data_IF_698971749074
#
_entry.id   IF_698971749074
#
_cell.length_a   1.000
_cell.length_b   1.000
_cell.length_c   1.000
_cell.angle_alpha   90.00
_cell.angle_beta   90.00
_cell.angle_gamma   90.00
#
_symmetry.space_group_name_H-M   'P 1'
#
loop_
_entity.id
_entity.type
_entity.pdbx_description
1 polymer ?
#
# COMPACT_ATOMS: atom_id res chain seq x y z
N UNK A 1 0.28 -13.85 6.65
CA UNK A 1 -0.94 -13.52 6.87
C UNK A 1 -0.99 -12.48 8.00
N UNK A 2 -1.95 -11.42 7.29
CA UNK A 2 -1.91 -10.17 8.28
C UNK A 2 -2.92 -10.35 9.21
N UNK A 3 -2.49 -9.47 10.70
CA UNK A 3 -3.55 -9.82 11.80
C UNK A 3 -4.48 -9.02 11.87
N UNK A 4 -5.52 -9.50 12.80
CA UNK A 4 -6.44 -8.11 12.87
C UNK A 4 -5.68 -6.94 13.84
N UNK A 5 -5.08 -6.68 14.11
CA UNK A 5 -4.32 -5.29 14.65
C UNK A 5 -3.39 -4.47 13.42
N UNK A 6 -2.54 -5.68 12.55
CA UNK A 6 -2.25 -4.73 11.46
C UNK A 6 -3.07 -4.00 10.48
N UNK A 7 -4.20 -4.80 10.46
CA UNK A 7 -5.35 -4.36 9.76
C UNK A 7 -6.39 -3.31 10.33
N UNK A 8 -6.50 -2.99 11.88
CA UNK A 8 -6.91 -2.40 12.02
C UNK A 8 -6.07 -0.74 12.49
N UNK A 9 -4.77 -0.83 12.36
CA UNK A 9 -3.75 0.06 12.26
C UNK A 9 -3.68 0.68 11.08
N UNK A 10 -4.49 0.14 9.96
CA UNK A 10 -4.18 0.86 8.53
C UNK A 10 -4.96 2.35 8.86
N UNK A 11 -4.30 3.26 8.75
CA UNK A 11 -5.39 4.82 8.42
C UNK A 11 -6.79 4.93 7.52
N UNK A 12 -7.76 4.91 8.03
CA UNK A 12 -8.87 5.37 7.41
C UNK A 12 -9.14 6.63 6.80
N UNK A 13 -8.71 7.70 7.89
CA UNK A 13 -8.92 8.82 7.35
C UNK A 13 -7.30 9.21 6.22
N UNK A 14 -6.40 8.78 6.22
CA UNK A 14 -5.51 8.79 4.56
C UNK A 14 -6.38 8.09 4.03
N UNK A 15 -6.72 6.66 3.79
CA UNK A 15 -7.30 5.54 2.87
C UNK A 15 -8.79 5.53 2.98
N UNK A 16 -9.28 5.80 1.85
CA UNK A 16 -9.92 4.75 1.68
C UNK A 16 -9.97 3.15 1.57
N UNK A 17 -10.62 2.23 2.96
CA UNK A 17 -9.93 0.84 2.41
C UNK A 17 -11.58 0.09 1.79
N UNK A 18 -10.85 -0.44 1.10
CA UNK A 18 -12.41 -1.11 -0.16
C UNK A 18 -11.98 -3.03 0.35
N UNK A 19 -11.03 -3.55 0.62
CA UNK A 19 -10.62 -4.93 1.01
C UNK A 19 -9.81 -4.67 2.20
N UNK A 20 -9.69 -5.44 3.12
CA UNK A 20 -9.00 -5.66 4.33
C UNK A 20 -9.24 -7.08 5.01
N UNK A 21 -8.29 -7.92 4.28
CA UNK A 21 -8.72 -9.21 4.75
C UNK A 21 -6.82 -9.79 5.14
N UNK A 22 -6.96 -10.90 5.91
CA UNK A 22 -5.70 -12.06 6.11
C UNK A 22 -4.89 -12.11 5.15
N UNK A 23 -5.06 -11.86 3.93
CA UNK A 23 -4.36 -11.84 2.63
C UNK A 23 -4.08 -10.98 1.50
N UNK A 24 -5.37 -10.00 1.80
CA UNK A 24 -5.98 -8.93 0.83
C UNK A 24 -6.20 -7.62 1.47
N UNK A 25 -5.56 -6.71 0.93
CA UNK A 25 -5.44 -5.59 1.06
C UNK A 25 -6.04 -4.51 0.18
N UNK A 26 -6.88 -3.76 -0.19
CA UNK A 26 -7.20 -2.83 -1.01
C UNK A 26 -7.51 -1.69 -0.81
N UNK A 27 -6.49 -0.63 -0.86
CA UNK A 27 -6.97 0.62 -0.83
C UNK A 27 -7.22 1.96 -1.87
N UNK A 28 -7.48 2.60 -0.99
CA UNK A 28 -7.28 4.06 -2.56
C UNK A 28 -7.09 5.91 -1.59
N UNK A 29 -5.98 5.90 -1.85
CA UNK A 29 -5.28 7.35 -1.45
C UNK A 29 -6.46 8.08 -1.55
N UNK A 30 -6.79 8.76 -0.02
CA UNK A 30 -7.58 9.88 -0.12
C UNK A 30 -6.73 11.19 -0.84
N UNK A 31 -5.37 11.51 -0.76
CA UNK A 31 -4.68 12.53 -1.36
C UNK A 31 -3.90 12.50 -2.80
N UNK A 32 -3.93 11.34 -3.33
CA UNK A 32 -3.70 10.78 -5.10
C UNK A 32 -4.99 10.35 -5.54
N UNK A 33 -5.53 9.68 -5.22
CA UNK A 33 -6.54 8.78 -5.10
C UNK A 33 -6.14 7.93 -6.24
N UNK A 34 -4.88 7.25 -6.19
CA UNK A 34 -4.50 6.07 -6.62
C UNK A 34 -4.94 4.48 -5.89
N UNK A 35 -5.04 3.38 -6.68
CA UNK A 35 -5.52 2.77 -6.08
C UNK A 35 -4.90 1.58 -5.65
N UNK A 36 -4.16 0.94 -4.54
CA UNK A 36 -3.27 0.18 -4.01
C UNK A 36 -4.16 -1.35 -3.82
N UNK A 37 -3.17 -2.25 -3.95
CA UNK A 37 -3.35 -3.78 -3.77
C UNK A 37 -1.83 -4.03 -3.19
N UNK A 38 -2.29 -4.61 -1.89
CA UNK A 38 -1.18 -5.29 -1.19
C UNK A 38 -1.39 -6.91 -1.39
N UNK A 39 -1.13 -7.98 -1.53
CA UNK A 39 -1.37 -9.26 -1.46
C UNK A 39 0.00 -9.69 -0.24
N UNK A 40 -0.24 -10.60 0.86
CA UNK A 40 0.37 -11.22 1.57
C UNK A 40 1.15 -12.49 0.73
N UNK A 41 1.57 -12.80 0.79
CA UNK A 41 2.26 -14.08 0.08
C UNK A 41 2.83 -14.64 1.18
N UNK A 42 2.74 -16.21 1.87
CA UNK A 42 3.41 -16.83 3.00
C UNK A 42 4.26 -17.69 2.29
N UNK A 43 5.38 -17.25 2.67
CA UNK A 43 6.94 -18.75 3.12
C UNK A 43 6.99 -19.35 3.78
N UNK A 44 7.56 -20.28 3.70
CA UNK A 44 7.99 -21.39 4.68
C UNK A 44 8.79 -20.48 5.88
N UNK A 45 9.56 -19.40 5.49
CA UNK A 45 10.33 -18.67 6.76
C UNK A 45 9.73 -17.04 7.01
N UNK A 46 8.91 -16.68 6.18
CA UNK A 46 8.37 -15.05 6.57
C UNK A 46 7.54 -14.73 5.56
N UNK A 47 6.88 -13.73 5.96
CA UNK A 47 5.85 -13.14 4.88
C UNK A 47 6.27 -12.19 4.07
N UNK A 48 5.54 -12.02 2.83
CA UNK A 48 6.16 -11.38 1.98
C UNK A 48 4.67 -10.14 1.55
N UNK A 49 5.13 -9.34 1.27
CA UNK A 49 4.10 -8.23 0.77
C UNK A 49 4.41 -8.30 -0.92
N UNK A 50 3.36 -8.06 -1.67
CA UNK A 50 3.28 -7.77 -3.11
C UNK A 50 2.58 -6.77 -3.33
N UNK A 51 3.24 -5.58 -3.47
CA UNK A 51 2.33 -4.16 -4.30
C UNK A 51 1.85 -4.10 -4.95
N UNK A 52 0.72 -4.01 -5.62
CA UNK A 52 0.29 -3.16 -6.65
C UNK A 52 -0.20 -1.73 -6.88
N UNK A 53 -0.23 -1.33 -8.27
CA UNK A 53 -0.79 0.13 -7.90
C UNK A 53 -1.41 0.30 -9.01
N UNK A 54 -2.35 1.45 -9.26
CA UNK A 54 -2.72 1.84 -10.56
C UNK A 54 -3.18 3.82 -10.39
N UNK A 55 -2.85 4.05 -11.34
CA UNK A 55 -3.35 5.84 -11.32
C UNK A 55 -4.74 5.86 -11.19
N UNK A 56 -5.27 5.81 -11.93
CA UNK A 56 -6.95 5.54 -11.73
C UNK A 56 -7.77 4.01 -11.96
N UNK A 57 -9.00 4.24 -11.55
CA UNK A 57 -9.73 2.75 -11.12
C UNK A 57 -10.13 2.08 -12.23
N UNK A 58 -9.78 2.78 -13.71
CA UNK A 58 -10.03 2.08 -15.10
C UNK A 58 -8.48 1.31 -16.12
N UNK A 59 -7.31 1.62 -15.31
CA UNK A 59 -6.08 1.62 -15.13
C UNK A 59 -5.99 -0.29 -14.97
N UNK A 60 -5.32 -0.65 -15.85
CA UNK A 60 -4.61 -1.82 -15.28
C UNK A 60 -3.65 -1.42 -14.23
N UNK A 61 -3.69 -2.58 -12.86
CA UNK A 61 -2.38 -2.80 -12.16
C UNK A 61 -1.00 -2.83 -12.43
N UNK A 62 -0.12 -2.46 -11.97
CA UNK A 62 1.52 -2.49 -12.02
C UNK A 62 2.18 -2.98 -11.06
N UNK A 63 3.38 -3.23 -11.09
CA UNK A 63 4.06 -3.60 -9.98
C UNK A 63 4.52 -2.67 -9.40
N UNK A 64 4.46 -2.54 -8.16
CA UNK A 64 5.20 -1.35 -7.00
C UNK A 64 6.60 -1.63 -6.65
N UNK A 65 5.86 -2.24 -5.80
CA UNK A 65 7.53 -2.66 -4.51
C UNK A 65 7.06 -4.01 -3.69
N UNK A 66 7.98 -4.69 -3.28
CA UNK A 66 7.48 -5.99 -2.48
C UNK A 66 8.67 -5.29 -1.02
N UNK A 67 8.17 -6.05 -0.10
CA UNK A 67 8.69 -5.79 1.59
C UNK A 67 7.85 -6.77 2.54
N UNK A 68 8.22 -6.71 3.72
CA UNK A 68 8.17 -7.94 4.52
C UNK A 68 6.75 -7.76 5.51
N UNK A 69 6.05 -6.82 5.53
CA UNK A 69 5.00 -6.42 6.57
C UNK A 69 4.03 -5.23 5.63
N UNK A 70 3.16 -4.99 6.27
CA UNK A 70 1.66 -4.48 5.93
C UNK A 70 2.04 -2.93 6.37
N UNK A 71 3.24 -2.51 7.58
CA UNK A 71 3.07 -1.59 8.09
C UNK A 71 4.48 -0.64 7.31
N UNK A 72 5.39 -1.89 6.45
CA UNK A 72 6.43 -1.10 5.48
C UNK A 72 5.53 -0.47 4.21
N UNK A 73 4.98 -1.71 4.03
CA UNK A 73 3.78 -1.23 2.80
C UNK A 73 3.20 0.18 2.73
N UNK A 74 2.43 0.34 4.16
CA UNK A 74 1.58 1.22 4.18
C UNK A 74 2.53 2.87 3.95
N UNK A 75 3.75 2.67 4.78
CA UNK A 75 4.81 3.56 4.80
C UNK A 75 4.81 4.26 3.41
N UNK A 76 5.59 3.17 2.60
CA UNK A 76 6.18 3.37 1.39
C UNK A 76 4.91 3.45 0.41
N UNK A 77 3.93 3.33 0.74
CA UNK A 77 2.56 4.02 -0.67
C UNK A 77 2.69 5.56 0.43
N UNK A 78 2.50 5.93 1.50
CA UNK A 78 2.53 7.24 1.92
C UNK A 78 3.67 8.32 1.36
N UNK A 79 4.90 7.41 1.27
CA UNK A 79 5.92 8.29 0.75
C UNK A 79 6.22 8.17 -1.02
N UNK A 80 4.83 7.61 -1.29
CA UNK A 80 4.98 7.66 -2.91
C UNK A 80 3.96 8.48 -2.93
N UNK A 81 3.03 8.66 -2.41
CA UNK A 81 2.17 9.82 -2.32
C UNK A 81 2.47 11.05 -2.01
N UNK A 82 3.87 11.75 -1.12
CA UNK A 82 4.48 12.76 -0.85
C UNK A 82 5.20 12.76 -2.23
N UNK A 83 6.15 11.95 -2.75
CA UNK A 83 6.37 12.01 -4.03
C UNK A 83 5.75 12.52 -5.32
N UNK A 84 4.48 12.28 -4.89
CA UNK A 84 3.38 12.48 -6.49
C UNK A 84 3.15 13.57 -5.58
N UNK A 85 2.87 14.45 -4.84
CA UNK A 85 2.35 15.36 -4.34
C UNK A 85 3.22 16.47 -5.01
N UNK A 86 4.63 16.55 -4.69
CA UNK A 86 5.53 17.12 -4.64
C UNK A 86 5.93 17.09 -6.48
N UNK A 87 5.20 17.11 -7.06
CA UNK A 87 5.51 16.51 -8.44
C UNK A 87 6.35 16.17 -8.83
N UNK A 88 6.40 14.86 -8.67
CA UNK A 88 7.50 13.88 -8.83
C UNK A 88 9.10 14.20 -8.26
N UNK A 89 9.40 14.89 -7.53
CA UNK A 89 10.81 15.43 -7.31
C UNK A 89 11.42 14.69 -6.11
N UNK A 90 12.15 13.92 -5.80
CA UNK A 90 12.36 13.29 -4.50
C UNK A 90 12.67 14.28 -3.49
N UNK A 91 11.72 13.33 -2.69
CA UNK A 91 11.73 13.95 -1.08
C UNK A 91 12.54 13.07 -0.70
N UNK A 92 14.15 13.98 0.10
CA UNK A 92 14.83 13.47 1.26
C UNK A 92 14.55 13.60 2.18
N UNK A 93 14.17 12.69 3.07
CA UNK A 93 13.72 12.59 4.69
C UNK A 93 15.54 13.10 5.33
N UNK A 94 15.67 13.72 5.89
CA UNK A 94 16.88 13.65 7.13
C UNK A 94 16.95 13.00 8.15
#
# INVERSE_FOLDING_TARGET
>A
MFTTEELQAIDRKYFTVIVADAFDVTLISNNTRHVWYIHNVELKDRSLCLVYHKHKISHPYHSHSRCGTLRKAIRDIKSHDEFQLNGRKPVYKH
#
